data_IF_490126224364
#
_entry.id   IF_490126224364
#
_cell.length_a   1.000
_cell.length_b   1.000
_cell.length_c   1.000
_cell.angle_alpha   90.00
_cell.angle_beta   90.00
_cell.angle_gamma   90.00
#
_symmetry.space_group_name_H-M   'P 1'
#
loop_
_entity.id
_entity.type
_entity.pdbx_description
1 polymer ?
#
# COMPACT_ATOMS: atom_id res chain seq x y z
N UNK A 1 13.78 19.62 -12.08
CA UNK A 1 13.35 19.13 -10.25
C UNK A 1 12.22 19.71 -9.65
N UNK A 2 11.01 19.67 -9.73
CA UNK A 2 9.52 20.08 -9.80
C UNK A 2 9.32 20.35 -8.23
N UNK A 3 9.14 21.91 -7.86
CA UNK A 3 8.65 22.35 -7.10
C UNK A 3 7.57 22.17 -5.80
N UNK A 4 8.55 22.03 -4.93
CA UNK A 4 7.60 22.43 -3.56
C UNK A 4 6.00 21.60 -3.36
N UNK A 5 5.23 20.36 -2.69
CA UNK A 5 4.23 19.68 -2.74
C UNK A 5 3.78 20.05 -1.03
N UNK A 6 4.58 20.63 -0.39
CA UNK A 6 4.39 20.97 1.11
C UNK A 6 4.11 22.31 1.43
N UNK A 7 4.07 23.37 0.68
CA UNK A 7 4.00 24.75 1.90
C UNK A 7 2.83 25.00 2.75
N UNK A 8 2.85 24.22 3.43
CA UNK A 8 2.02 23.86 4.99
C UNK A 8 3.11 24.37 5.74
N UNK A 9 3.41 25.29 6.34
CA UNK A 9 4.38 25.40 7.73
C UNK A 9 3.52 25.39 8.73
N UNK A 10 3.39 24.36 9.52
CA UNK A 10 3.34 23.71 10.67
C UNK A 10 2.60 24.89 11.06
N UNK A 11 1.53 25.21 11.72
CA UNK A 11 1.27 26.34 12.96
C UNK A 11 1.71 25.55 14.48
N UNK A 12 2.17 24.69 14.62
CA UNK A 12 2.49 24.08 15.94
C UNK A 12 4.07 24.85 16.13
N UNK A 13 3.19 25.17 17.38
CA UNK A 13 4.29 25.45 18.10
C UNK A 13 5.04 24.13 19.09
N UNK A 14 6.73 24.14 17.45
CA UNK A 14 7.52 22.80 18.43
C UNK A 14 8.50 23.24 20.01
N UNK A 15 8.64 24.16 20.30
CA UNK A 15 9.00 24.51 21.15
C UNK A 15 8.37 24.17 22.58
N UNK A 16 7.15 24.54 22.53
CA UNK A 16 6.11 24.18 23.80
C UNK A 16 6.29 22.17 23.52
N UNK A 17 6.55 21.63 22.56
CA UNK A 17 6.34 20.47 22.36
C UNK A 17 7.74 19.53 22.88
N UNK A 18 8.82 20.26 22.26
CA UNK A 18 10.18 20.09 22.71
C UNK A 18 10.44 20.07 24.75
N UNK A 19 9.69 21.50 24.82
CA UNK A 19 9.93 20.67 26.67
C UNK A 19 8.68 20.06 26.94
N UNK A 20 7.83 19.63 26.37
CA UNK A 20 6.50 18.63 27.34
C UNK A 20 7.50 17.66 28.01
N UNK A 21 7.05 17.38 29.59
CA UNK A 21 7.36 16.26 29.92
C UNK A 21 7.23 14.75 29.98
N UNK A 22 7.38 14.06 30.02
CA UNK A 22 6.91 12.72 29.80
C UNK A 22 5.54 12.44 30.78
N UNK A 23 5.11 13.20 32.08
CA UNK A 23 3.74 13.21 32.76
C UNK A 23 2.82 13.93 32.15
N UNK A 24 3.37 14.72 31.24
CA UNK A 24 2.46 15.70 30.78
C UNK A 24 1.61 14.92 29.88
N UNK A 25 2.29 14.44 29.34
CA UNK A 25 1.61 13.94 28.11
C UNK A 25 0.46 12.64 28.46
N UNK A 26 -0.66 13.25 27.99
CA UNK A 26 -2.15 12.30 28.59
C UNK A 26 -2.35 11.54 27.20
N UNK A 27 -2.11 9.95 27.78
CA UNK A 27 -2.14 8.56 26.73
C UNK A 27 -3.18 7.85 27.53
N UNK A 28 -4.75 8.65 28.32
CA UNK A 28 -5.95 7.54 28.71
C UNK A 28 -6.77 7.46 27.86
N UNK A 29 -6.51 7.94 26.36
CA UNK A 29 -7.57 7.63 25.55
C UNK A 29 -6.86 6.38 24.37
N UNK A 30 -5.27 5.99 24.63
CA UNK A 30 -4.67 5.27 23.78
C UNK A 30 -4.82 3.79 24.67
N UNK A 31 -4.79 2.29 24.29
CA UNK A 31 -4.63 1.33 25.04
C UNK A 31 -3.68 1.05 25.27
N UNK A 32 -2.79 0.70 26.27
CA UNK A 32 -1.06 0.08 26.59
C UNK A 32 -1.09 -0.84 25.26
N UNK A 33 0.56 -0.09 25.17
CA UNK A 33 0.92 -1.37 24.42
C UNK A 33 1.61 -2.35 24.70
N UNK A 34 0.96 -3.72 24.56
CA UNK A 34 1.51 -5.09 25.32
C UNK A 34 1.91 -6.09 24.47
N UNK A 35 2.48 -7.17 25.22
CA UNK A 35 2.84 -8.36 24.10
C UNK A 35 1.95 -9.09 23.26
N UNK A 36 0.59 -8.83 24.24
CA UNK A 36 -0.72 -9.48 23.77
C UNK A 36 -1.68 -8.76 22.49
N UNK A 37 -0.85 -7.15 22.71
CA UNK A 37 -1.67 -6.60 20.96
C UNK A 37 -0.48 -7.06 19.82
N UNK A 38 0.67 -7.13 20.32
CA UNK A 38 1.55 -7.74 19.10
C UNK A 38 1.56 -8.93 18.63
N UNK A 39 1.48 -9.98 19.79
CA UNK A 39 0.71 -10.95 19.27
C UNK A 39 -0.51 -11.52 18.59
N UNK A 40 -1.70 -10.70 18.48
CA UNK A 40 -2.58 -10.37 17.73
C UNK A 40 -2.37 -9.40 16.66
N UNK A 41 -1.33 -8.50 16.47
CA UNK A 41 -1.36 -7.61 15.24
C UNK A 41 -1.02 -8.54 13.86
N UNK A 42 -1.62 -8.11 12.87
CA UNK A 42 -1.21 -8.92 11.43
C UNK A 42 0.03 -7.44 10.72
N UNK A 43 0.73 -8.13 10.68
CA UNK A 43 1.60 -7.47 9.38
C UNK A 43 1.09 -7.16 8.25
N UNK A 44 0.39 -6.14 7.77
CA UNK A 44 0.43 -5.68 6.61
C UNK A 44 1.49 -5.28 5.97
N UNK A 45 2.47 -6.18 4.92
CA UNK A 45 3.40 -5.91 4.09
C UNK A 45 2.32 -6.06 2.90
N UNK A 46 2.55 -4.41 1.95
CA UNK A 46 2.02 -4.37 0.55
C UNK A 46 2.70 -5.59 -0.19
N UNK A 47 1.45 -5.89 -0.55
CA UNK A 47 2.45 -7.37 -2.04
C UNK A 47 3.30 -6.01 -2.72
N UNK A 48 4.31 -6.44 -3.12
CA UNK A 48 5.05 -6.06 -3.91
C UNK A 48 4.51 -6.16 -5.53
N UNK A 49 3.77 -5.59 -6.06
CA UNK A 49 3.27 -5.88 -7.27
C UNK A 49 4.29 -5.71 -8.70
N UNK A 50 4.74 -6.79 -8.41
CA UNK A 50 5.90 -6.92 -10.05
C UNK A 50 5.20 -6.83 -11.35
N UNK A 51 6.05 -5.47 -11.63
CA UNK A 51 5.87 -5.25 -13.09
C UNK A 51 6.97 -5.86 -13.97
N UNK A 52 6.10 -7.01 -14.71
CA UNK A 52 7.21 -7.76 -15.97
C UNK A 52 6.31 -7.34 -16.79
N UNK A 53 7.48 -7.84 -17.93
CA UNK A 53 6.90 -7.76 -19.46
C UNK A 53 6.69 -9.16 -19.87
N UNK A 54 5.91 -9.46 -20.46
CA UNK A 54 5.22 -10.49 -21.21
C UNK A 54 5.48 -10.64 -22.52
N UNK A 55 5.60 -11.22 -23.45
CA UNK A 55 5.36 -11.45 -25.06
C UNK A 55 4.23 -12.00 -25.31
N UNK A 56 3.34 -11.57 -25.76
CA UNK A 56 1.80 -12.00 -26.21
C UNK A 56 1.58 -11.33 -27.97
N UNK A 57 0.92 -12.31 -28.57
CA UNK A 57 0.68 -12.24 -29.98
C UNK A 57 -0.25 -11.06 -29.87
N UNK A 58 -0.45 -10.61 -31.56
CA UNK A 58 -1.07 -9.39 -31.65
C UNK A 58 -2.30 -9.46 -31.22
N UNK A 59 -3.19 -10.19 -31.80
CA UNK A 59 -4.33 -10.91 -32.02
C UNK A 59 -5.26 -11.25 -30.47
N UNK A 60 -4.38 -11.68 -29.67
CA UNK A 60 -4.72 -11.46 -27.65
C UNK A 60 -4.76 -10.73 -27.55
N UNK A 61 -3.58 -9.41 -27.89
CA UNK A 61 -3.56 -8.26 -26.68
C UNK A 61 -4.67 -7.40 -27.50
N UNK A 62 -5.03 -7.56 -28.57
CA UNK A 62 -5.89 -6.18 -29.46
C UNK A 62 -7.66 -6.79 -28.12
N UNK A 63 -7.77 -8.44 -28.21
CA UNK A 63 -8.74 -8.94 -27.87
C UNK A 63 -8.77 -8.27 -26.26
N UNK A 64 -7.89 -8.35 -25.55
CA UNK A 64 -7.77 -7.65 -24.63
C UNK A 64 -7.80 -6.47 -24.27
N UNK A 65 -7.23 -5.42 -25.07
CA UNK A 65 -7.67 -4.54 -25.22
C UNK A 65 -8.88 -4.10 -25.91
N UNK A 66 -9.80 -4.02 -25.96
CA UNK A 66 -10.80 -4.58 -26.74
C UNK A 66 -12.13 -4.62 -25.41
N UNK A 67 -11.66 -5.42 -24.53
CA UNK A 67 -12.66 -5.13 -23.42
C UNK A 67 -12.38 -3.84 -22.10
N UNK A 68 -11.69 -2.85 -22.60
CA UNK A 68 -11.88 -1.71 -22.12
C UNK A 68 -10.92 -0.97 -21.31
N UNK A 69 -11.01 -0.25 -20.30
CA UNK A 69 -9.86 0.18 -19.58
C UNK A 69 -9.19 -0.74 -18.36
N UNK A 70 -10.28 -1.82 -18.15
CA UNK A 70 -9.72 -2.65 -17.18
C UNK A 70 -8.75 -3.86 -18.01
N UNK A 71 -8.25 -3.72 -19.20
CA UNK A 71 -7.67 -4.59 -19.67
C UNK A 71 -6.36 -5.53 -18.74
N UNK A 72 -5.71 -4.79 -18.22
CA UNK A 72 -4.37 -4.75 -17.41
C UNK A 72 -5.26 -6.08 -16.04
N UNK A 73 -6.15 -5.61 -15.23
CA UNK A 73 -6.45 -6.50 -14.23
C UNK A 73 -6.98 -7.92 -14.73
N UNK A 74 -7.95 -7.90 -15.91
CA UNK A 74 -8.33 -8.94 -16.65
C UNK A 74 -7.28 -10.15 -17.17
N UNK A 75 -6.03 -9.17 -17.72
CA UNK A 75 -4.72 -10.40 -18.26
C UNK A 75 -4.22 -10.65 -16.78
N UNK A 76 -3.95 -10.07 -15.81
CA UNK A 76 -4.01 -10.76 -14.74
C UNK A 76 -4.68 -11.51 -14.03
N UNK A 77 -5.46 -11.37 -14.44
CA UNK A 77 -6.50 -12.48 -13.80
C UNK A 77 -6.96 -13.48 -14.32
N UNK A 78 -6.49 -13.98 -15.80
CA UNK A 78 -6.47 -14.43 -16.71
C UNK A 78 -4.79 -15.73 -16.13
N UNK A 79 -4.03 -14.90 -16.01
CA UNK A 79 -2.69 -15.69 -15.75
C UNK A 79 -2.57 -16.25 -14.60
N UNK A 80 -3.40 -15.69 -13.74
CA UNK A 80 -3.84 -16.44 -11.97
C UNK A 80 -4.77 -17.39 -12.43
N UNK A 81 -5.85 -17.20 -12.93
CA UNK A 81 -6.50 -18.55 -13.22
C UNK A 81 -5.87 -20.28 -14.11
N UNK A 82 -4.75 -19.58 -14.80
CA UNK A 82 -3.77 -20.28 -15.56
C UNK A 82 -2.98 -20.98 -14.51
N UNK A 83 -1.96 -20.40 -13.85
CA UNK A 83 -1.24 -20.33 -13.02
C UNK A 83 -1.80 -21.78 -11.96
N UNK A 84 -3.12 -21.22 -11.14
CA UNK A 84 -3.84 -21.56 -10.19
C UNK A 84 -4.17 -23.35 -10.53
N UNK A 85 -5.15 -23.09 -11.87
CA UNK A 85 -4.98 -24.96 -12.90
C UNK A 85 -3.91 -25.71 -13.10
N UNK A 86 -2.65 -24.95 -12.97
CA UNK A 86 -1.56 -26.27 -13.23
C UNK A 86 -0.34 -25.53 -12.02
N UNK A 87 -1.01 -25.25 -11.17
CA UNK A 87 -0.57 -25.67 -9.46
C UNK A 87 -0.99 -26.65 -9.04
N UNK A 88 0.05 -28.32 -8.99
CA UNK A 88 -0.01 -29.28 -7.83
C UNK A 88 -0.35 -28.71 -6.50
#
# INVERSE_FOLDING_TARGET
>A
MSENSTSNISETNWEKVDSLTEQEIDTSDIPPITEELFKKSRWWKPANSLNVLVEIDADTLAWFRSQGEDCERRMAAALRIYASAHKA
#
